data_IF_408056152933
#
_entry.id   IF_408056152933
#
_cell.length_a   1.000
_cell.length_b   1.000
_cell.length_c   1.000
_cell.angle_alpha   90.00
_cell.angle_beta   90.00
_cell.angle_gamma   90.00
#
_symmetry.space_group_name_H-M   'P 1'
#
loop_
_entity.id
_entity.type
_entity.pdbx_description
1 polymer ?
#
# COMPACT_ATOMS: atom_id res chain seq x y z
N UNK A 1 2.83 5.15 13.96
CA UNK A 1 3.09 3.50 14.53
C UNK A 1 2.42 2.29 13.54
N UNK A 2 2.40 2.22 12.77
CA UNK A 2 1.93 1.01 11.74
C UNK A 2 2.47 0.97 10.37
N UNK A 3 3.02 2.11 10.21
CA UNK A 3 4.07 1.43 8.86
C UNK A 3 5.63 0.71 9.67
N UNK A 4 5.65 0.73 10.41
CA UNK A 4 6.77 -0.21 11.28
C UNK A 4 6.20 -1.91 11.60
N UNK A 5 4.78 -1.64 11.58
CA UNK A 5 3.93 -3.43 12.16
C UNK A 5 4.25 -4.06 10.28
N UNK A 6 3.71 -3.01 9.60
CA UNK A 6 3.49 -3.62 8.07
C UNK A 6 5.21 -3.86 7.81
N UNK A 7 6.43 -3.02 7.84
CA UNK A 7 7.45 -3.35 7.87
C UNK A 7 7.90 -4.51 8.53
N UNK A 8 7.78 -4.59 9.67
CA UNK A 8 8.29 -5.98 10.30
C UNK A 8 7.57 -7.23 9.72
N UNK A 9 6.24 -7.08 9.38
CA UNK A 9 5.28 -8.65 8.50
C UNK A 9 5.92 -8.71 7.67
N UNK A 10 6.64 -7.56 6.74
CA UNK A 10 6.69 -7.90 5.69
C UNK A 10 8.37 -7.95 5.23
N UNK A 11 8.91 -8.22 6.11
CA UNK A 11 10.36 -8.25 5.96
C UNK A 11 11.29 -6.83 5.73
N UNK A 12 10.72 -5.71 5.85
CA UNK A 12 11.05 -4.60 5.18
C UNK A 12 11.63 -3.53 5.92
N UNK A 13 12.27 -2.49 5.86
CA UNK A 13 12.15 -1.10 6.70
C UNK A 13 10.53 -0.10 6.57
N UNK A 14 10.54 0.64 7.65
CA UNK A 14 9.40 1.84 7.51
C UNK A 14 9.64 2.40 6.23
N UNK A 15 10.91 2.84 5.56
CA UNK A 15 10.91 4.36 4.99
C UNK A 15 10.70 3.37 3.72
N UNK A 16 10.40 2.14 3.35
CA UNK A 16 9.99 1.03 1.79
C UNK A 16 8.80 1.54 1.74
N UNK A 17 8.05 1.05 3.30
CA UNK A 17 6.47 0.93 3.08
C UNK A 17 5.95 2.15 2.82
N UNK A 18 7.05 3.41 3.72
CA UNK A 18 6.01 4.67 3.73
C UNK A 18 6.24 5.16 2.59
N UNK A 19 7.34 4.60 1.40
CA UNK A 19 7.63 5.12 -0.08
C UNK A 19 6.12 4.18 -0.88
N UNK A 20 6.32 3.04 -0.40
CA UNK A 20 5.42 2.36 -1.36
C UNK A 20 3.73 2.84 -1.23
N UNK A 21 3.71 3.11 0.05
CA UNK A 21 2.13 3.72 0.30
C UNK A 21 2.18 5.27 -0.05
N UNK A 22 2.85 5.53 -0.50
CA UNK A 22 2.60 7.52 -1.20
C UNK A 22 2.46 7.04 -2.77
N UNK A 23 3.45 5.89 -2.98
CA UNK A 23 3.20 5.78 -4.64
C UNK A 23 1.78 5.00 -4.92
N UNK A 24 1.12 4.35 -4.17
CA UNK A 24 0.15 3.89 -4.25
C UNK A 24 -0.85 5.04 -3.99
N UNK A 25 -0.96 5.28 -3.08
CA UNK A 25 -1.77 7.06 -2.42
C UNK A 25 -1.64 7.87 -4.06
N UNK A 26 -0.55 7.93 -4.39
CA UNK A 26 -0.22 9.00 -5.79
C UNK A 26 -0.89 8.34 -7.01
N UNK A 27 -1.48 7.18 -6.87
CA UNK A 27 -1.93 6.25 -8.64
C UNK A 27 -3.67 6.86 -8.35
N UNK A 28 -4.09 7.08 -6.72
CA UNK A 28 -5.70 7.25 -6.84
C UNK A 28 -5.89 6.26 -5.83
N UNK A 29 -5.13 5.11 -5.83
CA UNK A 29 -5.86 3.54 -5.47
C UNK A 29 -5.78 3.55 -3.75
N UNK A 30 -5.44 3.99 -3.09
CA UNK A 30 -5.57 4.43 -1.47
C UNK A 30 -5.70 5.87 -1.31
N UNK A 31 -6.64 6.06 -0.29
CA UNK A 31 -6.57 7.26 0.78
C UNK A 31 -6.15 7.22 2.19
N UNK A 32 -4.81 7.78 1.95
CA UNK A 32 -3.94 7.94 3.43
C UNK A 32 -4.31 8.67 4.61
N UNK A 33 -4.95 8.40 5.48
CA UNK A 33 -5.57 9.52 6.59
C UNK A 33 -4.19 9.05 7.77
N UNK A 34 -4.31 9.57 8.77
CA UNK A 34 -3.09 9.39 9.94
C UNK A 34 -3.51 8.42 10.79
N UNK A 35 -4.32 7.95 10.91
CA UNK A 35 -4.76 6.57 11.24
C UNK A 35 -5.36 5.76 10.90
N UNK A 36 -5.55 6.12 9.57
CA UNK A 36 -6.50 4.66 8.35
C UNK A 36 -5.92 4.92 6.77
N UNK A 37 -5.38 3.80 5.98
CA UNK A 37 -5.33 3.65 5.29
C UNK A 37 -7.11 2.96 4.36
N UNK A 38 -7.60 4.17 3.87
CA UNK A 38 -9.05 3.50 2.86
C UNK A 38 -8.67 3.09 1.28
N UNK A 39 -9.32 2.32 1.08
CA UNK A 39 -9.51 1.75 -0.57
C UNK A 39 -10.76 2.46 -1.19
N UNK A 40 -10.68 3.02 -1.67
CA UNK A 40 -12.13 3.49 -2.69
C UNK A 40 -12.83 2.59 -3.52
N UNK A 41 -11.89 1.94 -3.81
CA UNK A 41 -12.22 0.54 -4.99
C UNK A 41 -11.42 -0.35 -4.52
N UNK A 42 -12.18 -1.71 -4.43
CA UNK A 42 -11.54 -2.93 -4.11
C UNK A 42 -11.03 -3.63 -5.19
N UNK A 43 -11.75 -3.18 -6.71
CA UNK A 43 -11.45 -4.15 -7.78
C UNK A 43 -10.63 -3.28 -8.58
N UNK A 44 -10.25 -2.25 -8.53
CA UNK A 44 -8.99 -1.35 -9.38
C UNK A 44 -8.01 -1.88 -8.42
N UNK A 45 -7.71 -2.12 -7.47
CA UNK A 45 -6.75 -2.70 -6.55
C UNK A 45 -6.13 -3.81 -6.84
N UNK A 46 -6.85 -4.80 -6.70
CA UNK A 46 -6.95 -6.22 -7.28
C UNK A 46 -6.41 -6.47 -8.77
N UNK A 47 -7.26 -5.26 -9.93
CA UNK A 47 -6.46 -5.52 -10.95
C UNK A 47 -5.14 -4.84 -11.40
N UNK A 48 -4.44 -4.22 -10.48
CA UNK A 48 -3.48 -3.79 -10.22
C UNK A 48 -2.20 -4.67 -9.98
N UNK A 49 -2.89 -5.41 -8.95
CA UNK A 49 -1.80 -6.39 -8.21
C UNK A 49 -2.20 -7.77 -8.94
N UNK A 50 -2.83 -8.22 -9.58
CA UNK A 50 -3.46 -9.47 -10.70
C UNK A 50 -2.17 -9.07 -11.88
N UNK A 51 -2.18 -8.03 -12.45
CA UNK A 51 -1.22 -7.57 -13.72
C UNK A 51 0.25 -7.55 -12.81
N UNK A 52 0.98 -7.44 -11.78
CA UNK A 52 1.91 -7.67 -11.03
C UNK A 52 2.31 -9.34 -10.89
N UNK A 53 1.56 -10.10 -10.36
CA UNK A 53 1.47 -11.39 -9.91
C UNK A 53 1.80 -12.25 -11.09
N UNK A 54 1.77 -11.96 -12.53
CA UNK A 54 2.53 -12.64 -13.70
C UNK A 54 3.89 -12.72 -14.06
N UNK A 55 4.19 -14.08 -14.01
CA UNK A 55 5.66 -14.73 -14.01
C UNK A 55 6.19 -13.93 -15.23
#
# INVERSE_FOLDING_TARGET
MREEEIASLLGTVRVHVSRSLKSIASAGLIRLSRELIRIPDLTSLKQLFEDIDQP
#
